data_IF_543703421488
#
_entry.id   IF_543703421488
#
_cell.length_a   1.000
_cell.length_b   1.000
_cell.length_c   1.000
_cell.angle_alpha   90.00
_cell.angle_beta   90.00
_cell.angle_gamma   90.00
#
_symmetry.space_group_name_H-M   'P 1'
#
loop_
_entity.id
_entity.type
_entity.pdbx_description
1 polymer ?
#
# COMPACT_ATOMS: atom_id res chain seq x y z
N UNK A 1 -58.64 -6.28 -44.44
CA UNK A 1 -58.01 -7.55 -44.33
C UNK A 1 -56.59 -7.64 -44.25
N UNK A 2 -56.21 -8.42 -43.03
CA UNK A 2 -54.32 -8.69 -42.91
C UNK A 2 -53.94 -9.69 -44.36
N UNK A 3 -52.69 -9.32 -44.54
CA UNK A 3 -51.75 -10.30 -44.80
C UNK A 3 -50.50 -10.60 -44.06
N UNK A 4 -50.95 -11.84 -43.22
CA UNK A 4 -49.59 -13.26 -43.14
C UNK A 4 -48.49 -12.85 -42.53
N UNK A 5 -48.58 -13.00 -41.33
CA UNK A 5 -47.50 -13.33 -40.85
C UNK A 5 -46.24 -14.53 -41.60
N UNK A 6 -45.05 -13.60 -41.41
CA UNK A 6 -43.62 -14.66 -41.69
C UNK A 6 -42.47 -14.40 -40.39
N UNK A 7 -41.29 -15.36 -40.07
CA UNK A 7 -41.33 -15.62 -39.10
C UNK A 7 -39.99 -15.21 -38.77
N UNK A 8 -39.81 -14.85 -37.32
CA UNK A 8 -38.57 -13.87 -37.00
C UNK A 8 -37.20 -14.71 -37.38
N UNK A 9 -36.08 -14.00 -37.81
CA UNK A 9 -34.98 -14.65 -38.11
C UNK A 9 -34.13 -14.72 -36.96
N UNK A 10 -34.11 -16.02 -36.93
CA UNK A 10 -32.71 -16.37 -35.75
C UNK A 10 -31.47 -15.62 -35.66
N UNK A 11 -31.36 -14.05 -34.80
CA UNK A 11 -30.45 -13.45 -34.56
C UNK A 11 -29.53 -15.13 -33.59
N UNK A 12 -28.18 -15.26 -34.55
CA UNK A 12 -27.24 -15.75 -33.71
C UNK A 12 -26.57 -15.22 -32.79
N UNK A 13 -26.89 -15.65 -31.82
CA UNK A 13 -25.60 -14.87 -30.41
C UNK A 13 -24.38 -15.97 -30.94
N UNK A 14 -23.60 -14.68 -30.78
CA UNK A 14 -22.25 -15.21 -30.62
C UNK A 14 -21.66 -14.49 -29.55
N UNK A 15 -22.04 -16.23 -28.80
CA UNK A 15 -21.29 -16.17 -27.77
C UNK A 15 -20.03 -16.77 -27.35
N UNK A 16 -19.26 -16.22 -26.72
CA UNK A 16 -18.39 -16.49 -25.76
C UNK A 16 -16.55 -17.22 -26.47
N UNK A 17 -15.64 -16.53 -26.15
CA UNK A 17 -14.53 -16.97 -25.82
C UNK A 17 -13.74 -15.61 -25.47
N UNK A 18 -13.77 -15.24 -24.12
CA UNK A 18 -12.95 -14.08 -23.43
C UNK A 18 -12.12 -15.23 -22.30
N UNK A 19 -11.12 -16.27 -22.68
CA UNK A 19 -10.41 -16.89 -21.95
C UNK A 19 -10.26 -16.06 -20.92
N UNK A 20 -10.48 -15.48 -19.77
CA UNK A 20 -10.16 -15.36 -18.15
C UNK A 20 -8.86 -16.75 -17.50
N UNK A 21 -8.03 -16.57 -17.85
CA UNK A 21 -7.14 -17.62 -17.13
C UNK A 21 -7.03 -16.67 -15.77
N UNK A 22 -7.78 -17.42 -14.47
CA UNK A 22 -7.81 -17.42 -13.23
C UNK A 22 -6.15 -18.23 -12.64
N UNK A 23 -5.34 -16.47 -12.23
CA UNK A 23 -4.25 -16.94 -11.91
C UNK A 23 -4.50 -17.73 -10.20
N UNK A 24 -4.74 -18.53 -10.33
CA UNK A 24 -4.49 -19.71 -9.14
C UNK A 24 -2.96 -19.71 -8.69
N UNK A 25 -2.63 -19.26 -7.65
CA UNK A 25 -1.71 -19.65 -7.20
C UNK A 25 -1.22 -21.51 -7.27
N UNK A 26 -0.04 -21.66 -7.95
CA UNK A 26 -0.03 -22.95 -7.87
C UNK A 26 0.13 -23.41 -6.88
N UNK A 27 -0.19 -24.64 -6.16
CA UNK A 27 0.56 -25.28 -5.23
C UNK A 27 1.87 -25.23 -5.04
N UNK A 28 2.66 -25.48 -5.95
CA UNK A 28 4.05 -24.92 -6.02
C UNK A 28 4.29 -23.78 -6.25
N UNK A 29 3.85 -22.54 -6.53
CA UNK A 29 3.81 -21.36 -6.46
C UNK A 29 3.62 -20.65 -4.57
N UNK A 30 2.78 -21.40 -4.31
CA UNK A 30 2.57 -21.45 -2.81
C UNK A 30 3.45 -22.28 -2.16
N UNK A 31 4.32 -23.01 -2.15
CA UNK A 31 5.06 -23.49 -1.45
C UNK A 31 6.84 -22.92 -2.09
N UNK A 32 6.74 -22.61 -3.02
CA UNK A 32 8.18 -21.96 -3.12
C UNK A 32 8.04 -20.00 -2.19
N UNK A 33 6.53 -19.37 -1.95
CA UNK A 33 6.46 -18.80 -0.96
C UNK A 33 7.07 -19.57 0.63
N UNK A 34 6.56 -20.69 0.77
CA UNK A 34 6.36 -20.91 2.29
C UNK A 34 7.90 -21.45 2.42
N UNK A 35 8.73 -21.40 1.38
CA UNK A 35 10.20 -21.66 1.53
C UNK A 35 10.96 -20.69 1.17
N UNK A 36 10.20 -19.35 0.89
CA UNK A 36 11.48 -18.15 1.12
C UNK A 36 10.58 -17.66 2.77
N UNK A 37 9.99 -18.47 3.88
CA UNK A 37 9.49 -18.30 4.80
C UNK A 37 9.94 -18.56 5.85
N UNK A 38 11.48 -19.52 5.27
CA UNK A 38 12.20 -20.28 6.33
C UNK A 38 12.76 -19.33 6.93
N UNK A 39 13.09 -19.24 8.66
CA UNK A 39 13.97 -18.35 9.38
C UNK A 39 15.14 -17.86 8.87
N UNK A 40 15.71 -16.14 9.17
CA UNK A 40 16.71 -15.62 8.72
C UNK A 40 17.44 -16.44 9.76
N UNK A 41 18.97 -17.27 9.68
CA UNK A 41 19.71 -17.10 10.48
C UNK A 41 20.58 -16.01 11.19
N UNK A 42 20.60 -16.12 12.22
CA UNK A 42 20.89 -14.78 13.06
C UNK A 42 22.61 -14.52 12.66
N UNK A 43 22.83 -13.34 13.11
CA UNK A 43 24.13 -13.00 13.17
C UNK A 43 24.72 -13.81 14.02
N UNK A 44 26.10 -14.30 13.85
CA UNK A 44 26.68 -14.84 15.08
C UNK A 44 27.68 -13.61 15.68
N UNK A 45 27.86 -13.36 17.21
CA UNK A 45 28.08 -12.22 17.86
C UNK A 45 28.01 -12.01 19.10
N UNK A 46 27.86 -13.23 20.01
CA UNK A 46 27.77 -13.11 21.37
C UNK A 46 29.35 -12.65 22.02
N UNK A 47 29.28 -12.29 22.92
CA UNK A 47 30.15 -12.29 24.10
C UNK A 47 29.88 -11.45 25.93
N UNK A 48 29.51 -12.42 26.74
CA UNK A 48 29.09 -11.80 27.98
C UNK A 48 29.98 -10.93 29.04
N UNK A 49 28.77 -10.18 29.82
CA UNK A 49 29.46 -10.53 31.05
C UNK A 49 31.14 -9.48 31.79
N UNK A 50 30.48 -8.55 32.61
CA UNK A 50 31.01 -8.13 33.75
C UNK A 50 32.81 -7.25 33.81
N UNK A 51 33.00 -6.32 34.26
CA UNK A 51 33.24 -5.63 35.50
C UNK A 51 33.65 -4.08 35.01
N UNK A 52 33.27 -3.44 35.75
CA UNK A 52 33.06 -2.45 36.98
C UNK A 52 34.30 -1.45 37.14
N UNK A 53 33.52 0.17 36.90
CA UNK A 53 34.41 1.52 37.61
C UNK A 53 35.54 2.13 37.30
N UNK A 54 35.36 3.46 36.89
CA UNK A 54 35.80 4.85 37.34
C UNK A 54 35.96 5.82 36.46
N UNK A 55 35.43 7.08 36.95
CA UNK A 55 35.11 8.24 36.25
C UNK A 55 36.23 9.29 35.68
N UNK A 56 36.38 9.75 34.72
CA UNK A 56 36.28 11.21 34.53
C UNK A 56 36.22 11.55 33.01
N UNK A 57 35.69 12.96 32.51
CA UNK A 57 35.19 13.27 31.32
C UNK A 57 36.15 13.93 30.40
N UNK A 58 36.42 13.53 28.95
CA UNK A 58 36.46 14.63 28.01
C UNK A 58 36.25 14.03 26.63
N UNK A 59 35.90 15.24 25.57
CA UNK A 59 34.93 14.55 24.42
C UNK A 59 35.65 14.47 23.52
N UNK A 60 35.46 13.51 22.79
CA UNK A 60 35.88 12.93 21.32
C UNK A 60 34.89 12.31 20.87
N UNK A 61 35.23 12.91 19.20
CA UNK A 61 34.01 12.75 18.26
C UNK A 61 33.77 11.23 17.96
N UNK A 62 32.75 10.97 18.13
CA UNK A 62 31.78 10.14 17.50
C UNK A 62 31.98 10.10 15.98
N UNK A 63 33.12 10.05 15.19
CA UNK A 63 33.00 9.25 14.31
C UNK A 63 33.14 8.12 14.37
N UNK A 64 31.45 7.51 14.33
CA UNK A 64 31.01 6.28 14.76
C UNK A 64 30.79 5.72 12.99
N UNK A 65 31.78 5.01 12.82
CA UNK A 65 32.03 4.12 11.58
C UNK A 65 31.34 3.04 11.72
N UNK A 66 29.79 3.45 11.42
CA UNK A 66 28.31 2.74 10.63
C UNK A 66 28.25 2.52 9.56
N UNK A 67 29.09 2.70 8.57
CA UNK A 67 28.86 2.85 7.35
C UNK A 67 28.93 1.20 6.89
N UNK A 68 29.35 0.05 7.12
CA UNK A 68 29.53 -0.78 6.64
C UNK A 68 27.94 -1.77 6.51
N UNK A 69 27.09 -1.34 7.36
CA UNK A 69 25.93 -2.53 7.21
C UNK A 69 24.60 -1.57 6.75
N UNK A 70 24.43 -0.36 6.08
CA UNK A 70 23.77 0.78 5.50
C UNK A 70 24.12 0.68 4.24
N UNK A 71 25.69 0.39 4.26
CA UNK A 71 25.77 0.21 2.71
C UNK A 71 25.23 -1.49 1.88
N UNK A 72 24.81 -2.40 2.57
CA UNK A 72 24.67 -3.86 1.67
C UNK A 72 22.93 -3.63 1.46
N UNK A 73 22.25 -3.04 2.14
CA UNK A 73 20.84 -3.39 1.21
C UNK A 73 20.66 -2.51 0.30
N UNK A 74 21.21 -0.91 0.46
CA UNK A 74 21.88 -0.04 -0.90
C UNK A 74 22.25 -0.89 -2.12
N UNK A 75 23.09 -1.56 -1.86
CA UNK A 75 24.10 -2.44 -3.31
C UNK A 75 22.53 -3.35 -3.88
N UNK A 76 22.41 -3.80 -2.95
CA UNK A 76 21.74 -5.32 -3.10
C UNK A 76 19.80 -4.35 -4.30
N UNK A 77 19.40 -3.32 -3.40
CA UNK A 77 17.96 -2.36 -3.85
C UNK A 77 18.63 -1.96 -5.32
N UNK A 78 20.10 -1.85 -5.72
CA UNK A 78 20.43 -0.94 -7.05
C UNK A 78 20.80 -2.32 -7.79
N UNK A 79 21.01 -3.41 -7.72
CA UNK A 79 21.12 -4.41 -8.22
C UNK A 79 19.41 -5.13 -8.54
N UNK A 80 18.69 -4.40 -7.79
CA UNK A 80 16.96 -4.67 -8.87
C UNK A 80 17.04 -3.96 -9.66
N UNK A 81 17.72 -2.80 -10.25
CA UNK A 81 17.87 -2.34 -11.76
C UNK A 81 17.78 -3.51 -13.39
N UNK A 82 18.66 -4.68 -12.75
CA UNK A 82 19.23 -5.52 -13.54
C UNK A 82 17.44 -6.10 -14.33
N UNK A 83 16.57 -6.20 -13.03
CA UNK A 83 15.25 -6.93 -13.43
C UNK A 83 14.33 -5.87 -13.47
N UNK A 84 14.23 -4.54 -13.44
CA UNK A 84 13.38 -3.43 -14.22
C UNK A 84 12.92 -4.04 -15.57
N UNK A 85 11.96 -4.11 -15.59
CA UNK A 85 11.29 -4.39 -16.87
C UNK A 85 11.80 -3.12 -17.66
N UNK A 86 12.09 -4.13 -19.05
CA UNK A 86 12.26 -3.01 -20.05
C UNK A 86 11.09 -2.23 -20.83
N UNK A 87 9.74 -2.73 -20.82
CA UNK A 87 9.28 -2.05 -21.18
C UNK A 87 8.51 -0.66 -20.34
N UNK A 88 8.91 -0.51 -19.26
CA UNK A 88 9.02 0.73 -18.04
C UNK A 88 9.18 2.08 -19.42
N UNK A 89 8.04 2.67 -19.08
CA UNK A 89 8.81 4.32 -19.39
C UNK A 89 9.65 4.89 -18.64
N UNK A 90 10.06 4.62 -17.01
CA UNK A 90 10.71 5.68 -16.28
C UNK A 90 11.76 4.27 -15.72
N UNK A 91 13.10 5.14 -15.54
CA UNK A 91 14.54 4.25 -15.31
C UNK A 91 13.72 3.74 -13.63
N UNK A 92 14.80 2.72 -13.07
CA UNK A 92 15.00 2.11 -11.93
C UNK A 92 15.33 3.00 -10.90
N UNK A 93 15.11 3.69 -10.09
CA UNK A 93 15.29 4.75 -9.19
C UNK A 93 16.38 3.95 -8.45
N UNK A 94 18.04 4.16 -7.98
CA UNK A 94 18.37 3.65 -7.50
C UNK A 94 18.92 4.17 -5.48
N UNK A 95 19.31 4.17 -4.99
CA UNK A 95 18.86 4.20 -3.75
C UNK A 95 19.61 6.10 -3.46
N UNK A 96 20.51 5.60 -4.38
CA UNK A 96 21.28 7.56 -4.21
C UNK A 96 20.49 8.34 -5.42
N UNK A 97 19.66 7.78 -5.91
CA UNK A 97 18.80 8.39 -7.14
C UNK A 97 18.24 10.00 -6.01
N UNK A 98 18.05 11.27 -6.65
CA UNK A 98 17.31 12.23 -6.02
C UNK A 98 15.84 12.18 -6.08
N UNK A 99 15.63 12.99 -4.93
CA UNK A 99 13.83 12.93 -4.44
C UNK A 99 12.61 13.21 -5.84
N UNK A 100 13.23 13.67 -6.67
CA UNK A 100 12.70 13.65 -8.18
C UNK A 100 12.79 12.88 -8.73
N UNK A 101 13.87 12.20 -9.14
CA UNK A 101 13.48 10.75 -9.75
C UNK A 101 13.26 9.56 -9.56
N UNK A 102 12.99 9.80 -8.20
CA UNK A 102 12.34 9.24 -7.18
C UNK A 102 10.34 9.26 -7.66
N UNK A 103 10.31 10.54 -7.51
CA UNK A 103 8.93 11.07 -8.23
C UNK A 103 8.38 10.44 -9.34
N UNK A 104 9.27 11.02 -10.41
CA UNK A 104 8.81 10.52 -11.45
C UNK A 104 8.76 9.15 -11.99
N UNK A 105 9.39 8.09 -11.29
CA UNK A 105 9.42 7.06 -11.39
C UNK A 105 8.16 6.51 -10.54
N UNK A 106 7.80 6.83 -9.71
CA UNK A 106 6.72 6.53 -8.76
C UNK A 106 5.59 7.07 -9.37
N UNK A 107 5.19 8.24 -10.28
CA UNK A 107 4.68 8.92 -11.25
C UNK A 107 4.43 7.63 -12.42
N UNK A 108 5.52 7.30 -12.73
CA UNK A 108 5.00 6.83 -14.46
C UNK A 108 4.48 5.05 -14.20
N UNK A 109 5.25 4.46 -12.72
CA UNK A 109 5.35 3.40 -12.73
C UNK A 109 4.69 2.84 -11.05
N UNK A 110 3.72 3.06 -10.77
CA UNK A 110 3.93 2.99 -9.35
C UNK A 110 3.31 1.57 -8.69
N UNK A 111 2.85 0.31 -9.24
CA UNK A 111 2.33 -0.45 -9.46
C UNK A 111 3.76 -1.41 -9.52
N UNK A 112 4.48 -0.90 -10.37
CA UNK A 112 5.98 -1.93 -11.07
C UNK A 112 7.07 -1.96 -9.54
N UNK A 113 6.96 -0.17 -9.32
CA UNK A 113 7.97 0.12 -7.88
C UNK A 113 7.49 -0.49 -6.77
N UNK A 114 6.21 -0.36 -6.62
CA UNK A 114 5.82 -1.31 -5.43
C UNK A 114 5.83 -3.12 -5.34
N UNK A 115 6.04 -3.79 -6.86
CA UNK A 115 6.21 -5.17 -6.91
C UNK A 115 7.63 -5.08 -6.63
N UNK A 116 8.35 -4.25 -7.25
CA UNK A 116 9.99 -3.92 -6.61
C UNK A 116 10.48 -4.34 -5.19
N UNK A 117 9.27 -3.24 -4.19
CA UNK A 117 9.66 -3.18 -2.66
C UNK A 117 9.00 -4.37 -2.55
N UNK A 118 7.97 -5.23 -2.96
CA UNK A 118 7.71 -6.48 -2.35
C UNK A 118 8.59 -7.67 -2.35
N UNK A 119 8.89 -7.34 -3.14
CA UNK A 119 10.39 -8.59 -3.94
C UNK A 119 11.52 -8.34 -3.26
N UNK A 120 11.42 -7.37 -2.79
CA UNK A 120 12.97 -7.02 -2.01
C UNK A 120 12.99 -7.12 -0.64
N UNK A 121 14.17 -8.19 0.08
CA UNK A 121 14.38 -8.49 1.24
C UNK A 121 13.88 -7.70 2.63
N UNK A 122 14.30 -6.11 1.96
CA UNK A 122 14.19 -4.99 2.98
C UNK A 122 13.02 -3.98 2.53
N UNK A 123 12.19 -4.22 2.72
CA UNK A 123 11.39 -2.99 1.78
C UNK A 123 11.18 -2.08 3.02
N UNK A 124 11.26 -2.16 4.50
CA UNK A 124 11.59 -0.93 5.63
C UNK A 124 12.49 -0.17 5.14
N UNK A 125 13.70 -0.80 5.05
CA UNK A 125 14.80 0.35 4.39
C UNK A 125 14.57 1.40 3.96
N UNK A 126 14.13 0.80 2.52
CA UNK A 126 14.06 1.52 1.19
C UNK A 126 12.24 2.37 1.81
N UNK A 127 11.45 2.00 2.35
CA UNK A 127 10.23 3.04 2.71
C UNK A 127 10.64 3.95 3.81
N UNK A 128 11.85 3.61 4.86
CA UNK A 128 12.38 4.87 5.61
C UNK A 128 13.07 5.65 5.20
N UNK A 129 14.22 5.31 3.67
CA UNK A 129 14.67 5.96 3.54
C UNK A 129 14.04 7.50 2.39
N UNK A 130 12.89 7.22 2.25
CA UNK A 130 12.16 8.13 1.46
C UNK A 130 11.21 9.12 1.83
N UNK A 131 11.29 10.48 1.40
CA UNK A 131 10.86 11.29 1.91
C UNK A 131 9.20 11.97 1.82
N UNK A 132 8.87 12.37 2.90
CA UNK A 132 6.89 12.37 2.68
C UNK A 132 6.20 12.84 1.07
N UNK A 133 7.10 13.29 0.72
CA UNK A 133 7.03 14.16 -0.88
C UNK A 133 6.90 12.82 -1.47
N UNK A 134 7.78 12.07 -1.50
CA UNK A 134 7.89 11.11 -2.69
C UNK A 134 6.86 9.88 -2.29
N UNK A 135 6.51 9.69 -0.93
CA UNK A 135 5.35 8.53 -0.70
C UNK A 135 4.11 8.76 -1.15
N UNK A 136 3.57 10.39 -0.88
CA UNK A 136 2.72 11.06 -1.62
C UNK A 136 2.56 10.92 -3.01
N UNK A 137 3.67 11.75 -4.30
CA UNK A 137 3.15 10.97 -5.03
C UNK A 137 2.86 9.91 -5.78
N UNK A 138 4.19 8.94 -5.16
CA UNK A 138 3.65 7.71 -5.88
C UNK A 138 2.31 6.96 -4.98
N UNK A 139 1.91 7.05 -3.78
CA UNK A 139 0.05 6.54 -3.97
C UNK A 139 -0.73 7.73 -4.53
N UNK A 140 -0.34 8.67 -5.34
CA UNK A 140 -1.77 9.59 -5.54
C UNK A 140 -2.90 8.89 -6.34
N UNK A 141 -2.38 8.06 -7.16
CA UNK A 141 -3.70 7.78 -8.05
C UNK A 141 -4.46 6.66 -7.09
N UNK A 142 -3.74 5.84 -6.03
CA UNK A 142 -4.72 5.01 -5.28
C UNK A 142 -5.67 5.42 -4.05
N UNK A 143 -5.24 6.66 -3.50
CA UNK A 143 -5.57 7.81 -2.66
C UNK A 143 -6.79 7.92 -3.81
N UNK A 144 -6.59 8.59 -5.11
CA UNK A 144 -7.93 9.43 -5.50
C UNK A 144 -8.95 7.80 -6.04
N UNK A 145 -8.38 6.64 -5.88
CA UNK A 145 -9.36 5.49 -6.39
C UNK A 145 -9.99 5.49 -5.14
N UNK A 146 -9.47 5.63 -3.48
CA UNK A 146 -9.78 5.39 -2.45
C UNK A 146 -10.73 6.75 -2.27
N UNK A 147 -10.56 8.15 -2.64
CA UNK A 147 -11.79 8.62 -2.55
C UNK A 147 -12.95 8.32 -3.07
N UNK A 148 -13.25 8.23 -4.54
CA UNK A 148 -14.06 7.95 -5.10
C UNK A 148 -14.85 6.74 -4.88
N UNK A 149 -14.19 5.83 -4.60
CA UNK A 149 -15.16 4.25 -3.79
C UNK A 149 -15.41 4.89 -2.82
N UNK A 150 -14.97 5.92 -1.88
CA UNK A 150 -15.49 5.97 -0.64
C UNK A 150 -17.06 7.28 -0.69
N UNK A 151 -16.55 7.67 -1.72
CA UNK A 151 -17.48 8.72 -1.76
C UNK A 151 -18.85 8.44 -3.11
N UNK A 152 -18.74 6.91 -3.44
CA UNK A 152 -19.65 6.20 -4.12
C UNK A 152 -19.84 5.84 -2.88
N UNK A 153 -19.65 4.86 -1.96
CA UNK A 153 -20.21 4.83 -0.61
C UNK A 153 -21.06 5.60 -0.10
N UNK A 154 -20.63 6.73 0.18
CA UNK A 154 -21.52 7.86 1.27
C UNK A 154 -22.82 8.54 0.03
N UNK A 155 -22.70 8.23 -1.42
CA UNK A 155 -23.85 8.80 -2.01
C UNK A 155 -24.74 7.37 -1.97
N UNK A 156 -24.36 6.34 -1.97
CA UNK A 156 -25.55 5.48 -1.64
C UNK A 156 -25.87 5.05 -0.44
N UNK A 157 -25.86 5.77 0.56
CA UNK A 157 -26.15 5.04 1.93
C UNK A 157 -26.65 7.07 2.78
N UNK A 158 -26.38 7.99 2.01
CA UNK A 158 -27.47 9.76 2.37
C UNK A 158 -28.33 9.81 1.79
N UNK A 159 -29.54 10.13 2.39
CA UNK A 159 -30.69 10.02 2.01
C UNK A 159 -31.10 11.77 1.31
N UNK A 160 -30.33 12.56 2.38
CA UNK A 160 -30.29 14.15 1.78
C UNK A 160 -29.85 14.48 -0.08
N UNK A 161 -30.94 15.08 -0.41
CA UNK A 161 -30.60 14.90 -2.36
C UNK A 161 -29.89 16.13 -2.58
N UNK A 162 -29.54 17.05 -1.64
CA UNK A 162 -28.60 18.34 -1.73
C UNK A 162 -27.45 17.45 -1.88
N UNK A 163 -26.96 16.71 -0.65
CA UNK A 163 -25.84 16.18 -0.59
C UNK A 163 -25.29 14.92 -1.63
N UNK A 164 -26.13 14.43 -1.87
CA UNK A 164 -26.56 13.40 -3.01
C UNK A 164 -25.93 14.00 -4.56
N UNK A 165 -26.83 15.11 -4.51
CA UNK A 165 -26.43 15.61 -6.60
C UNK A 165 -24.97 16.05 -6.06
N UNK A 166 -24.58 16.63 -4.86
CA UNK A 166 -23.35 17.72 -5.13
C UNK A 166 -22.30 16.69 -4.58
N UNK A 167 -22.08 15.41 -4.34
CA UNK A 167 -21.69 14.33 -4.17
C UNK A 167 -21.26 13.75 -5.65
N UNK A 168 -22.38 13.69 -6.60
CA UNK A 168 -22.53 13.02 -8.13
C UNK A 168 -21.58 14.02 -9.03
N UNK A 169 -22.26 14.95 -8.51
CA UNK A 169 -21.23 16.78 -9.59
C UNK A 169 -20.01 16.42 -8.81
N UNK A 170 -19.26 16.21 -8.13
CA UNK A 170 -17.99 15.53 -7.44
C UNK A 170 -17.27 14.52 -8.05
N UNK A 171 -18.10 12.96 -7.84
CA UNK A 171 -17.46 12.26 -8.28
C UNK A 171 -17.17 12.34 -9.72
N UNK A 172 -18.40 13.32 -10.35
CA UNK A 172 -18.28 13.36 -11.99
C UNK A 172 -16.85 14.08 -12.54
N UNK A 173 -16.30 15.14 -11.54
CA UNK A 173 -15.42 15.78 -11.70
C UNK A 173 -14.31 15.36 -11.19
N UNK A 174 -14.08 14.31 -10.26
CA UNK A 174 -12.87 13.21 -10.44
C UNK A 174 -12.23 12.70 -11.74
N UNK A 175 -12.98 12.30 -12.25
CA UNK A 175 -13.16 10.67 -13.25
C UNK A 175 -12.56 11.91 -14.32
N UNK A 176 -12.70 13.48 -14.19
CA UNK A 176 -12.20 14.14 -15.60
C UNK A 176 -10.40 13.58 -15.47
N UNK A 177 -10.17 14.28 -16.37
CA UNK A 177 -8.06 14.33 -16.38
C UNK A 177 -8.49 15.76 -16.08
N UNK A 178 -7.05 16.07 -15.23
CA UNK A 178 -6.63 17.29 -14.43
C UNK A 178 -6.78 18.68 -15.85
N UNK A 179 -7.16 19.72 -16.17
CA UNK A 179 -6.94 20.37 -17.17
C UNK A 179 -5.54 20.76 -16.74
N UNK A 180 -4.72 21.01 -18.14
CA UNK A 180 -3.40 21.32 -18.45
C UNK A 180 -2.72 22.02 -17.63
N UNK A 181 -3.33 23.36 -16.85
CA UNK A 181 -2.61 24.12 -16.23
C UNK A 181 -3.36 24.43 -14.67
N UNK A 182 -4.47 23.20 -14.07
CA UNK A 182 -4.90 23.39 -12.96
C UNK A 182 -5.15 22.46 -12.08
N UNK A 183 -4.95 23.29 -10.91
CA UNK A 183 -4.15 22.14 -9.44
C UNK A 183 -5.58 21.43 -9.92
N UNK A 184 -4.99 19.92 -9.27
CA UNK A 184 -5.65 18.35 -9.44
C UNK A 184 -7.23 18.72 -9.09
N UNK A 185 -8.34 18.60 -9.30
CA UNK A 185 -9.61 18.49 -8.77
C UNK A 185 -9.82 17.91 -7.59
N UNK A 186 -8.82 17.25 -6.80
CA UNK A 186 -8.85 16.26 -5.38
C UNK A 186 -8.72 17.22 -4.44
N UNK A 187 -8.26 18.83 -4.81
CA UNK A 187 -8.08 20.05 -3.92
C UNK A 187 -8.92 21.33 -3.76
N UNK A 188 -10.13 20.81 -3.98
CA UNK A 188 -11.19 21.47 -4.27
C UNK A 188 -11.52 21.65 -2.19
N UNK A 189 -10.88 22.83 -1.60
CA UNK A 189 -10.88 23.41 -0.58
C UNK A 189 -13.08 23.65 -0.23
N UNK A 190 -13.84 23.63 -0.92
CA UNK A 190 -15.15 24.11 -1.08
C UNK A 190 -15.86 22.12 -0.32
N UNK A 191 -15.48 21.56 -1.37
CA UNK A 191 -15.64 19.84 -1.45
C UNK A 191 -15.25 19.62 -0.07
N UNK A 192 -14.26 19.65 0.33
CA UNK A 192 -13.76 19.49 1.29
C UNK A 192 -14.11 19.83 2.81
N UNK A 193 -14.34 21.48 2.51
CA UNK A 193 -14.81 21.88 4.02
C UNK A 193 -16.44 21.38 4.02
N UNK A 194 -17.60 20.92 2.97
CA UNK A 194 -18.81 20.60 2.66
C UNK A 194 -18.71 19.13 3.62
N UNK A 195 -17.44 17.64 3.14
CA UNK A 195 -17.12 16.69 3.59
C UNK A 195 -17.02 16.59 5.53
N UNK A 196 -16.21 18.04 5.70
CA UNK A 196 -16.46 18.16 7.22
C UNK A 196 -16.84 18.63 7.37
N UNK A 197 -18.33 19.48 7.86
CA UNK A 197 -19.40 19.59 7.90
C UNK A 197 -20.33 18.56 8.12
N UNK A 198 -20.22 17.86 6.89
CA UNK A 198 -21.33 15.81 7.12
C UNK A 198 -20.52 15.35 7.65
N UNK A 199 -19.80 15.34 8.75
CA UNK A 199 -18.56 14.84 9.34
C UNK A 199 -18.15 13.63 7.74
N UNK A 200 -17.86 13.48 7.27
CA UNK A 200 -18.04 13.16 6.27
C UNK A 200 -19.01 11.39 6.39
N UNK A 201 -19.54 11.72 6.34
CA UNK A 201 -20.91 11.19 6.22
C UNK A 201 -20.19 9.09 6.89
N UNK A 202 -20.16 9.78 8.16
CA UNK A 202 -19.59 9.13 9.55
C UNK A 202 -18.42 7.87 8.89
N UNK A 203 -18.01 7.86 7.77
CA UNK A 203 -16.92 7.10 6.95
C UNK A 203 -15.30 7.44 7.23
N UNK A 204 -14.87 6.64 8.38
CA UNK A 204 -13.25 6.94 8.72
C UNK A 204 -12.27 6.95 7.51
N UNK A 205 -12.55 6.09 6.70
CA UNK A 205 -12.01 6.17 5.58
C UNK A 205 -11.79 7.53 4.26
N UNK A 206 -13.02 7.42 4.24
CA UNK A 206 -13.48 9.09 3.77
C UNK A 206 -12.61 9.98 4.29
N UNK A 207 -12.74 10.56 5.99
CA UNK A 207 -12.38 10.95 6.55
C UNK A 207 -10.79 11.35 6.80
N UNK A 208 -9.79 9.43 6.45
CA UNK A 208 -8.44 9.57 6.35
C UNK A 208 -8.03 10.38 4.63
N UNK A 209 -9.13 10.14 3.85
CA UNK A 209 -8.66 10.58 2.59
C UNK A 209 -8.72 12.31 2.59
N UNK A 210 -9.08 13.00 3.43
CA UNK A 210 -9.08 14.57 3.44
C UNK A 210 -7.65 14.72 3.18
N UNK A 211 -7.47 16.20 2.23
CA UNK A 211 -6.32 16.83 1.90
C UNK A 211 -5.18 16.85 3.19
N UNK A 212 -5.61 17.32 4.42
CA UNK A 212 -5.15 17.43 5.82
C UNK A 212 -3.93 16.19 6.20
N UNK A 213 -5.04 14.51 5.34
CA UNK A 213 -3.66 13.30 5.61
C UNK A 213 -3.29 12.60 4.76
N UNK A 214 -3.42 13.40 4.02
CA UNK A 214 -2.23 13.01 2.63
C UNK A 214 -0.97 11.64 2.88
N UNK A 215 -0.15 12.54 3.84
CA UNK A 215 0.79 11.42 4.58
C UNK A 215 0.53 9.95 4.98
N UNK A 216 -0.35 10.53 5.78
CA UNK A 216 -0.99 9.32 6.49
C UNK A 216 -1.62 8.28 5.82
N UNK A 217 -2.55 8.66 4.58
CA UNK A 217 -2.87 7.65 3.94
C UNK A 217 -2.12 7.14 2.58
N UNK A 218 -1.17 7.70 2.53
CA UNK A 218 0.06 7.51 1.71
C UNK A 218 0.74 6.25 2.32
N UNK A 219 0.91 6.80 4.07
CA UNK A 219 1.57 5.14 4.43
C UNK A 219 0.65 3.93 4.96
N UNK A 220 -0.45 4.54 5.27
CA UNK A 220 -1.42 3.28 4.80
C UNK A 220 -1.34 2.52 4.16
N UNK A 221 -1.04 3.60 2.72
CA UNK A 221 -1.35 2.66 1.61
C UNK A 221 -0.29 2.00 1.10
N UNK A 222 1.33 2.14 1.06
CA UNK A 222 1.92 1.50 0.93
C UNK A 222 2.11 0.39 1.67
N UNK A 223 2.00 0.57 3.34
CA UNK A 223 1.85 -0.34 3.76
C UNK A 223 0.76 -1.89 3.54
N UNK A 224 -0.06 -1.66 3.27
CA UNK A 224 -1.14 -1.77 2.75
C UNK A 224 -0.93 -2.77 1.09
N UNK A 225 -0.08 -2.45 0.57
CA UNK A 225 -0.07 -2.44 -0.91
C UNK A 225 1.58 -3.75 -0.92
N UNK A 226 2.25 -3.44 0.07
CA UNK A 226 3.19 -3.99 -0.03
C UNK A 226 3.27 -5.03 1.12
N UNK A 227 2.67 -4.94 1.96
CA UNK A 227 2.76 -6.37 3.34
C UNK A 227 1.11 -7.01 2.53
N UNK A 228 0.76 -6.58 1.56
CA UNK A 228 -0.68 -7.18 1.28
C UNK A 228 -0.90 -8.90 1.75
N UNK A 229 0.27 -9.64 0.57
CA UNK A 229 0.01 -10.95 1.23
C UNK A 229 0.13 -11.12 2.56
N UNK A 230 0.90 -10.65 3.48
CA UNK A 230 0.71 -10.88 4.90
C UNK A 230 -0.33 -10.26 5.61
N UNK A 231 -1.25 -9.17 5.19
CA UNK A 231 -2.56 -9.13 5.73
C UNK A 231 -3.61 -10.07 5.48
N UNK A 232 -3.40 -10.39 4.12
CA UNK A 232 -4.23 -11.90 3.80
C UNK A 232 -4.60 -12.75 4.57
N UNK A 233 -3.33 -12.85 4.91
CA UNK A 233 -3.18 -14.35 5.92
C UNK A 233 -3.20 -13.83 7.24
N UNK A 234 -2.98 -12.94 7.79
CA UNK A 234 -3.80 -12.23 9.07
C UNK A 234 -5.05 -11.78 9.02
N UNK A 235 -5.61 -11.45 7.47
CA UNK A 235 -7.37 -11.26 8.22
C UNK A 235 -8.07 -12.78 7.18
N UNK A 236 -7.74 -13.55 7.42
CA UNK A 236 -8.55 -15.27 6.69
C UNK A 236 -8.92 -14.36 5.50
N UNK A 237 -8.26 -13.74 4.08
CA UNK A 237 -8.86 -13.09 3.12
C UNK A 237 -8.18 -13.42 1.95
N UNK A 238 -7.11 -15.26 1.99
CA UNK A 238 -6.40 -15.28 0.74
C UNK A 238 -7.15 -15.59 -0.29
N UNK A 239 -8.70 -16.15 -0.62
CA UNK A 239 -9.83 -15.92 -1.69
C UNK A 239 -9.93 -15.15 -2.35
N UNK A 240 -10.32 -13.73 -1.49
CA UNK A 240 -10.96 -12.23 -1.92
C UNK A 240 -10.04 -11.59 -3.31
N UNK A 241 -11.04 -12.33 -4.55
CA UNK A 241 -10.75 -11.79 -5.80
C UNK A 241 -10.36 -10.32 -6.02
N UNK A 242 -11.28 -9.25 -4.84
CA UNK A 242 -11.01 -7.91 -5.17
C UNK A 242 -9.75 -7.71 -4.41
N UNK A 243 -8.70 -6.94 -5.65
CA UNK A 243 -7.39 -6.79 -4.94
C UNK A 243 -7.20 -4.95 -5.44
N UNK A 244 -8.43 -4.25 -5.28
CA UNK A 244 -8.36 -3.02 -5.39
C UNK A 244 -7.57 -2.21 -4.19
N UNK A 245 -6.74 -0.60 -4.32
CA UNK A 245 -6.40 -0.36 -3.30
C UNK A 245 -6.95 0.13 -2.26
N UNK A 246 -8.72 0.52 -2.44
CA UNK A 246 -9.33 0.33 -1.87
C UNK A 246 -9.48 -0.98 -0.85
N UNK A 247 -9.24 -1.63 -1.09
CA UNK A 247 -9.88 -3.00 -0.56
C UNK A 247 -8.52 -3.81 0.00
N UNK A 248 -7.72 -3.31 -0.41
CA UNK A 248 -6.00 -3.61 0.44
C UNK A 248 -5.99 -2.46 1.64
N UNK A 249 -6.59 -1.19 1.56
CA UNK A 249 -6.82 -0.20 2.82
C UNK A 249 -7.70 -0.50 3.77
N UNK A 250 -8.73 -1.50 3.50
CA UNK A 250 -9.72 -1.77 4.12
C UNK A 250 -9.00 -3.06 5.19
N UNK A 251 -8.92 -4.08 4.22
CA UNK A 251 -8.03 -4.96 5.11
C UNK A 251 -6.48 -5.04 5.85
N UNK A 252 -5.96 -3.53 5.35
CA UNK A 252 -5.04 -3.07 6.60
C UNK A 252 -5.39 -2.85 7.50
N UNK A 253 -6.68 -1.75 7.51
CA UNK A 253 -7.26 -1.24 8.66
C UNK A 253 -8.05 -2.14 10.06
N UNK A 254 -8.69 -2.90 9.12
CA UNK A 254 -9.23 -4.28 9.76
C UNK A 254 -8.12 -4.84 10.71
N UNK A 255 -7.24 -5.29 10.21
CA UNK A 255 -5.90 -5.89 10.79
C UNK A 255 -5.49 -5.19 12.27
N UNK A 256 -5.71 -3.79 11.93
CA UNK A 256 -4.52 -3.03 12.69
C UNK A 256 -5.76 -2.83 13.79
N UNK A 257 -7.52 -2.73 14.18
CA UNK A 257 -8.19 -3.38 14.44
C UNK A 257 -8.89 -4.20 15.33
N UNK A 258 -8.11 -5.31 14.70
CA UNK A 258 -7.96 -6.95 15.38
C UNK A 258 -6.81 -7.16 16.15
N UNK A 259 -5.85 -6.94 15.43
CA UNK A 259 -5.14 -7.63 16.05
C UNK A 259 -3.88 -6.27 16.60
N UNK A 260 -3.98 -6.76 18.12
CA UNK A 260 -3.14 -5.62 18.92
C UNK A 260 -1.80 -5.43 19.10
N UNK A 261 -1.28 -6.54 18.67
CA UNK A 261 0.51 -6.44 18.46
C UNK A 261 1.22 -5.99 16.29
N UNK A 262 -0.17 -6.03 15.93
CA UNK A 262 0.25 -5.70 14.90
C UNK A 262 -0.07 -3.33 14.93
N UNK A 263 -0.78 -3.59 15.89
CA UNK A 263 -1.31 -1.88 16.25
C UNK A 263 -0.25 -1.42 16.92
N UNK A 264 0.33 -1.87 17.74
CA UNK A 264 1.54 -1.69 18.55
C UNK A 264 2.62 -1.75 17.81
N UNK A 265 2.94 -2.18 16.61
CA UNK A 265 3.57 -2.10 15.88
C UNK A 265 3.83 -1.03 14.82
N UNK A 266 2.77 -0.52 14.50
CA UNK A 266 2.54 0.26 13.94
C UNK A 266 2.14 1.69 14.38
N UNK A 267 2.94 2.02 15.23
CA UNK A 267 2.72 3.61 16.37
C UNK A 267 2.53 4.61 15.28
N UNK A 268 1.04 5.66 15.40
CA UNK A 268 0.75 6.55 14.96
C UNK A 268 1.12 7.96 15.63
N UNK A 269 2.10 7.35 16.55
CA UNK A 269 3.05 8.46 17.79
C UNK A 269 3.98 9.15 16.70
N UNK A 270 3.56 10.54 16.46
CA UNK A 270 4.14 11.85 15.51
C UNK A 270 3.83 11.47 14.18
N UNK A 271 3.35 10.78 13.63
CA UNK A 271 2.96 10.60 12.45
C UNK A 271 3.84 9.84 11.29
N UNK A 272 4.56 9.31 11.58
CA UNK A 272 5.54 8.75 10.63
C UNK A 272 5.13 7.09 11.01
N UNK A 273 5.33 6.30 10.16
CA UNK A 273 5.77 4.74 10.45
C UNK A 273 6.78 4.31 10.94
N UNK A 274 7.24 3.58 11.87
CA UNK A 274 8.68 2.55 12.08
C UNK A 274 7.84 1.57 11.23
N UNK A 275 8.66 2.21 10.20
CA UNK A 275 8.48 0.49 8.73
C UNK A 275 9.29 -0.66 9.66
N UNK A 276 10.33 -0.55 10.26
CA UNK A 276 11.46 -1.84 10.70
C UNK A 276 10.33 -2.46 11.48
N UNK A 277 9.59 -1.82 12.65
CA UNK A 277 8.90 -2.47 13.87
C UNK A 277 7.75 -3.20 12.93
N UNK A 278 7.00 -2.51 11.45
CA UNK A 278 6.11 -3.07 11.01
C UNK A 278 6.99 -4.58 10.07
N UNK A 279 7.81 -4.34 9.72
CA UNK A 279 8.82 -5.44 9.23
C UNK A 279 9.00 -6.46 10.13
N UNK A 280 9.51 -6.55 11.28
CA UNK A 280 9.92 -7.29 12.27
C UNK A 280 8.48 -7.80 12.95
N UNK A 281 7.34 -7.42 12.58
CA UNK A 281 5.57 -7.95 13.20
C UNK A 281 5.59 -9.19 12.10
N UNK A 282 6.01 -8.54 10.72
CA UNK A 282 5.48 -9.56 9.64
C UNK A 282 6.34 -10.51 10.03
N UNK A 283 7.87 -10.40 9.82
CA UNK A 283 8.31 -11.51 9.97
C UNK A 283 8.71 -12.34 10.85
N UNK A 284 8.29 -11.68 12.23
CA UNK A 284 7.91 -12.59 13.60
C UNK A 284 6.63 -13.67 13.20
N UNK A 285 5.65 -13.20 12.80
CA UNK A 285 4.17 -13.37 12.23
C UNK A 285 4.30 -14.94 11.60
N UNK A 286 5.14 -14.63 10.65
CA UNK A 286 5.94 -15.63 9.72
C UNK A 286 6.61 -17.04 10.36
N UNK A 287 7.34 -16.73 11.23
CA UNK A 287 7.90 -17.57 12.68
C UNK A 287 7.23 -18.14 13.76
N UNK A 288 6.43 -17.20 13.80
CA UNK A 288 4.91 -18.39 14.87
C UNK A 288 4.04 -18.80 14.08
N UNK A 289 3.93 -18.74 12.44
CA UNK A 289 3.23 -19.10 11.59
C UNK A 289 3.44 -20.76 11.32
N UNK A 290 4.57 -21.51 11.79
CA UNK A 290 4.45 -22.55 11.66
C UNK A 290 3.99 -23.46 12.64
N UNK A 291 2.97 -22.72 13.51
CA UNK A 291 2.64 -24.11 14.88
C UNK A 291 1.25 -23.24 15.27
N UNK A 292 1.24 -21.60 15.59
CA UNK A 292 -0.48 -21.62 16.20
C UNK A 292 -1.25 -19.95 16.14
N UNK A 293 -2.04 -20.43 14.55
CA UNK A 293 -2.90 -19.81 14.23
C UNK A 293 -4.06 -20.32 14.19
N UNK A 294 -4.20 -21.43 14.62
CA UNK A 294 -5.24 -22.29 14.67
C UNK A 294 -5.25 -22.07 16.54
N UNK A 295 -6.53 -21.72 17.14
CA UNK A 295 -6.59 -21.70 18.46
C UNK A 295 -6.14 -20.43 19.29
N UNK A 296 -6.76 -19.40 18.93
CA UNK A 296 -8.21 -18.35 20.17
C UNK A 296 -8.49 -17.00 19.14
N UNK A 297 -9.57 -17.23 18.88
CA UNK A 297 -11.11 -16.62 18.85
C UNK A 297 -11.71 -17.28 17.39
#
# INVERSE_FOLDING_TARGET
MPPARRKPGRVKEASTKTSKRPHTLTPMEAERIRQRMKPKQAHPGQTDGTQLMMDEPMPRAYEGNDSGAATEWADRWNNLAGVWPSTTTAPFPLFTSTPDEWCYTAQQEPAQLALMCQLFEFPEEVLSSLGDKVLEVWTAAWRHECLHGRLVAYRSRTTDRATRKWIDEWITKLTRPPPQNLAPLIDNREAWTRLRNNSYGNDDILKLCDVGNKRRLAQHLLCAIIYEKELQVLTGTEEDPDNGSLSKLMRHLLALEVNARYRDAYPVARGHVDWGAVARFFSDAVERGGGEWDRDH
#
